data_IF_894683589865
#
_entry.id   IF_894683589865
#
_cell.length_a   1.000
_cell.length_b   1.000
_cell.length_c   1.000
_cell.angle_alpha   90.00
_cell.angle_beta   90.00
_cell.angle_gamma   90.00
#
_symmetry.space_group_name_H-M   'P 1'
#
loop_
_entity.id
_entity.type
_entity.pdbx_description
1 polymer ?
#
# COMPACT_ATOMS: atom_id res chain seq x y z
N UNK A 1 15.87 -26.07 -25.49
CA UNK A 1 14.76 -27.76 -25.63
C UNK A 1 13.98 -27.37 -26.80
N UNK A 2 13.75 -26.03 -27.73
CA UNK A 2 12.87 -26.03 -28.96
C UNK A 2 13.93 -26.59 -29.96
N UNK A 3 15.57 -26.80 -29.70
CA UNK A 3 16.24 -27.29 -31.00
C UNK A 3 16.68 -28.86 -30.55
N UNK A 4 16.01 -29.47 -29.80
CA UNK A 4 16.33 -30.63 -29.44
C UNK A 4 14.60 -31.49 -29.49
N UNK A 5 13.77 -30.54 -29.21
CA UNK A 5 12.53 -31.24 -30.11
C UNK A 5 12.31 -30.62 -31.45
N UNK A 6 12.87 -29.77 -31.82
CA UNK A 6 12.93 -29.77 -33.41
C UNK A 6 11.31 -28.47 -33.73
N UNK A 7 10.74 -28.19 -32.05
CA UNK A 7 9.63 -27.45 -32.25
C UNK A 7 9.97 -25.92 -32.53
N UNK A 8 9.37 -25.85 -33.55
CA UNK A 8 9.30 -24.25 -34.13
C UNK A 8 7.95 -23.56 -33.12
N UNK A 9 7.21 -23.83 -33.21
CA UNK A 9 6.29 -23.43 -31.89
C UNK A 9 6.85 -22.69 -30.83
N UNK A 10 7.71 -23.65 -29.81
CA UNK A 10 8.86 -22.76 -28.59
C UNK A 10 9.07 -22.02 -29.03
N UNK A 11 9.86 -21.88 -30.15
CA UNK A 11 10.60 -20.90 -30.38
C UNK A 11 10.42 -19.33 -30.94
N UNK A 12 9.24 -19.44 -31.87
CA UNK A 12 8.35 -18.55 -31.73
C UNK A 12 7.68 -17.87 -30.44
N UNK A 13 7.00 -18.57 -29.59
CA UNK A 13 6.72 -18.69 -27.89
C UNK A 13 7.88 -17.72 -27.62
N UNK A 14 8.87 -18.11 -27.65
CA UNK A 14 9.90 -17.79 -27.04
C UNK A 14 10.38 -16.42 -27.43
N UNK A 15 10.27 -15.78 -28.67
CA UNK A 15 10.95 -14.46 -29.41
C UNK A 15 9.76 -13.87 -29.02
N UNK A 16 8.35 -14.01 -28.70
CA UNK A 16 6.91 -13.23 -28.56
C UNK A 16 6.98 -13.10 -26.87
N UNK A 17 7.80 -13.70 -26.30
CA UNK A 17 7.82 -13.11 -24.80
C UNK A 17 9.15 -12.51 -24.31
N UNK A 18 10.21 -13.31 -25.39
CA UNK A 18 11.68 -12.47 -24.83
C UNK A 18 11.68 -10.50 -24.62
N UNK A 19 10.72 -9.97 -25.28
CA UNK A 19 10.86 -7.93 -24.93
C UNK A 19 10.24 -8.02 -23.39
N UNK A 20 8.94 -9.19 -23.04
CA UNK A 20 8.67 -9.40 -21.38
C UNK A 20 9.57 -9.34 -20.95
N UNK A 21 10.16 -10.41 -20.77
CA UNK A 21 11.30 -10.94 -20.09
C UNK A 21 12.42 -9.83 -19.84
N UNK A 22 13.19 -9.63 -21.00
CA UNK A 22 14.00 -8.67 -20.95
C UNK A 22 13.38 -6.56 -19.90
N UNK A 23 12.67 -6.49 -20.47
CA UNK A 23 11.77 -5.40 -19.46
C UNK A 23 11.54 -5.78 -18.08
N UNK A 24 11.44 -6.90 -17.64
CA UNK A 24 11.18 -7.51 -16.20
C UNK A 24 12.95 -7.51 -15.42
N UNK A 25 13.76 -8.16 -16.64
CA UNK A 25 14.91 -7.81 -15.96
C UNK A 25 15.40 -6.87 -16.08
N UNK A 26 15.28 -5.82 -17.18
CA UNK A 26 15.81 -4.22 -16.65
C UNK A 26 15.41 -3.85 -15.87
N UNK A 27 13.75 -4.09 -14.76
CA UNK A 27 13.28 -3.77 -13.93
C UNK A 27 13.78 -4.01 -12.63
N UNK A 28 14.02 -5.43 -12.62
CA UNK A 28 14.66 -5.87 -11.38
C UNK A 28 16.79 -5.63 -11.49
N UNK A 29 16.59 -5.27 -12.45
CA UNK A 29 17.99 -4.41 -12.20
C UNK A 29 18.14 -3.11 -11.83
N UNK A 30 17.67 -2.51 -11.82
CA UNK A 30 17.65 -1.24 -11.28
C UNK A 30 17.00 -1.19 -9.75
N UNK A 31 15.64 -2.03 -9.71
CA UNK A 31 15.24 -2.46 -8.24
C UNK A 31 16.37 -2.49 -7.64
N UNK A 32 17.47 -3.13 -8.02
CA UNK A 32 18.54 -3.50 -7.08
C UNK A 32 19.84 -2.47 -6.95
N UNK A 33 19.84 -1.27 -7.49
CA UNK A 33 20.35 -0.29 -7.39
C UNK A 33 19.66 0.44 -6.12
N UNK A 34 18.37 0.36 -6.38
CA UNK A 34 17.53 1.26 -5.33
C UNK A 34 17.49 0.46 -4.10
N UNK A 35 17.59 -0.66 -3.93
CA UNK A 35 17.83 -1.11 -2.38
C UNK A 35 18.93 -1.03 -1.78
N UNK A 36 19.83 -1.17 -3.04
CA UNK A 36 21.22 -0.72 -2.19
C UNK A 36 21.46 0.25 -1.70
N UNK A 37 20.92 1.49 -2.20
CA UNK A 37 20.29 2.80 -1.83
C UNK A 37 19.76 3.33 -1.11
N UNK A 38 18.98 2.45 -0.76
CA UNK A 38 17.98 2.26 0.53
C UNK A 38 16.75 3.79 0.44
N UNK A 39 16.75 3.66 -1.56
CA UNK A 39 15.64 4.69 -2.00
C UNK A 39 13.85 4.52 -1.43
N UNK A 40 13.36 5.30 -1.59
CA UNK A 40 11.89 5.00 -1.79
C UNK A 40 11.70 4.35 -3.02
N UNK A 41 10.90 3.10 -3.14
CA UNK A 41 10.61 2.54 -4.24
C UNK A 41 9.00 3.11 -4.07
N UNK A 42 8.59 2.87 -5.55
CA UNK A 42 6.94 3.32 -6.04
C UNK A 42 5.80 2.85 -4.97
N UNK A 43 6.00 1.34 -4.83
CA UNK A 43 5.19 0.75 -3.81
C UNK A 43 5.06 1.10 -2.13
N UNK A 44 5.91 1.80 -1.56
CA UNK A 44 6.12 2.60 -0.74
C UNK A 44 5.11 3.86 -0.33
N UNK A 45 4.82 4.12 -1.66
CA UNK A 45 3.63 5.09 -1.65
C UNK A 45 2.79 5.33 -0.69
N UNK A 46 1.73 4.00 -0.40
CA UNK A 46 0.97 4.35 0.91
C UNK A 46 1.62 4.39 2.26
N UNK A 47 3.05 3.52 2.89
CA UNK A 47 3.59 4.00 4.14
C UNK A 47 4.04 5.77 4.06
N UNK A 48 4.71 6.11 2.89
CA UNK A 48 4.88 7.09 2.81
C UNK A 48 3.74 8.62 3.26
N UNK A 49 2.53 8.60 2.74
CA UNK A 49 1.68 9.25 2.97
C UNK A 49 1.50 8.93 4.79
N UNK A 50 1.15 7.93 4.72
CA UNK A 50 0.71 8.01 6.29
C UNK A 50 2.20 7.84 7.49
N UNK A 51 3.07 7.82 7.17
CA UNK A 51 4.26 8.31 7.47
C UNK A 51 4.34 9.61 7.35
N UNK A 52 3.91 10.30 6.68
CA UNK A 52 3.97 11.81 6.69
C UNK A 52 3.09 12.27 7.56
N UNK A 53 1.82 11.86 7.54
CA UNK A 53 0.73 12.17 9.19
C UNK A 53 0.82 11.34 10.45
N UNK A 54 2.13 10.43 10.18
CA UNK A 54 2.84 10.17 11.69
C UNK A 54 4.07 10.98 12.36
N UNK A 55 4.22 12.19 11.41
CA UNK A 55 5.48 12.77 11.72
C UNK A 55 5.26 13.06 13.14
N UNK A 56 6.36 13.33 13.97
CA UNK A 56 6.53 13.65 15.65
C UNK A 56 5.03 13.20 16.20
N UNK A 57 4.94 12.21 16.33
CA UNK A 57 4.34 11.36 16.89
C UNK A 57 4.26 10.24 17.28
N UNK A 58 4.25 9.79 18.60
CA UNK A 58 4.90 8.57 18.93
C UNK A 58 3.84 7.00 18.34
N UNK A 59 5.03 6.55 17.95
CA UNK A 59 4.61 5.51 17.36
C UNK A 59 4.45 4.08 18.85
N UNK A 60 3.79 2.95 18.08
CA UNK A 60 3.55 1.57 19.03
C UNK A 60 3.78 0.18 18.19
N UNK A 61 4.37 -0.39 18.58
CA UNK A 61 4.56 -1.83 17.47
C UNK A 61 2.68 -2.43 17.81
N UNK A 62 2.28 -2.92 16.60
CA UNK A 62 0.87 -3.25 17.12
C UNK A 62 1.13 -4.69 16.31
N UNK A 63 1.69 -5.03 15.56
CA UNK A 63 2.19 -6.34 14.77
C UNK A 63 3.49 -6.29 14.84
N UNK A 64 4.23 -7.68 14.28
CA UNK A 64 5.67 -7.35 13.95
C UNK A 64 5.99 -6.73 12.56
N UNK A 65 6.94 -5.82 12.74
CA UNK A 65 6.88 -4.82 11.76
C UNK A 65 5.92 -4.08 11.34
N UNK A 66 4.88 -3.71 12.16
CA UNK A 66 3.72 -2.89 12.18
C UNK A 66 3.41 -2.01 12.89
N UNK A 67 3.06 -0.31 13.05
CA UNK A 67 3.22 0.72 13.85
C UNK A 67 2.07 1.34 13.72
N UNK A 68 1.31 1.43 14.80
CA UNK A 68 0.47 2.19 15.35
C UNK A 68 0.86 3.53 16.24
N UNK A 69 -0.08 4.28 15.34
CA UNK A 69 -0.40 6.07 16.25
C UNK A 69 -1.45 6.71 15.98
N UNK A 70 -2.08 7.73 17.47
CA UNK A 70 -3.45 8.01 17.18
C UNK A 70 -3.46 9.62 17.41
N UNK A 71 -4.33 9.94 16.79
CA UNK A 71 -4.39 11.30 16.97
C UNK A 71 -5.98 11.90 16.76
N UNK A 72 -6.19 13.39 17.43
CA UNK A 72 -7.38 13.96 17.07
C UNK A 72 -7.44 14.77 16.09
N UNK A 73 -8.75 14.28 14.86
CA UNK A 73 -8.90 15.15 14.16
C UNK A 73 -10.35 15.49 13.91
N UNK A 74 -10.89 17.31 13.78
CA UNK A 74 -12.41 17.32 13.85
C UNK A 74 -13.17 16.40 14.73
N UNK A 75 -13.08 16.40 16.41
CA UNK A 75 -13.48 15.58 17.51
C UNK A 75 -13.42 14.28 17.11
N UNK A 76 -12.95 13.61 15.91
CA UNK A 76 -12.75 12.16 15.71
C UNK A 76 -11.75 11.76 16.26
N UNK A 77 -11.47 10.44 16.44
CA UNK A 77 -9.66 9.99 16.97
C UNK A 77 -9.32 8.94 15.48
N UNK A 78 -8.13 9.13 14.84
CA UNK A 78 -7.76 8.77 13.78
C UNK A 78 -6.72 8.00 14.43
N UNK A 79 -6.55 6.76 13.98
CA UNK A 79 -5.36 5.80 14.17
C UNK A 79 -4.79 5.95 12.72
N UNK A 80 -3.25 5.89 12.79
CA UNK A 80 -2.41 5.49 11.58
C UNK A 80 -1.75 4.85 12.31
N UNK A 81 -1.79 3.48 10.79
CA UNK A 81 -0.98 2.18 10.82
C UNK A 81 0.00 2.12 9.43
N UNK A 82 1.12 1.75 9.84
CA UNK A 82 2.04 1.39 8.36
C UNK A 82 2.60 0.19 8.78
N UNK A 83 3.55 -0.43 8.11
CA UNK A 83 4.83 -0.97 8.23
C UNK A 83 5.84 -0.18 8.88
N UNK A 84 7.04 -0.29 9.67
CA UNK A 84 7.83 -0.34 9.92
C UNK A 84 9.00 0.28 8.80
N UNK A 85 9.74 1.37 9.10
CA UNK A 85 10.43 1.56 7.59
C UNK A 85 11.80 1.80 8.61
N UNK A 86 12.78 2.76 7.81
CA UNK A 86 13.09 2.21 6.27
C UNK A 86 13.66 1.27 5.78
N UNK A 87 13.16 0.15 6.56
CA UNK A 87 14.41 -1.35 6.40
C UNK A 87 13.51 -2.44 5.28
N UNK A 88 12.47 -1.62 4.33
CA UNK A 88 11.37 -2.53 3.46
C UNK A 88 10.73 -3.81 3.85
N UNK A 89 10.26 -3.16 4.84
CA UNK A 89 9.24 -4.18 5.65
C UNK A 89 8.00 -4.13 4.89
N UNK A 90 7.03 -4.88 4.95
CA UNK A 90 5.57 -4.71 4.69
C UNK A 90 4.98 -4.54 5.70
N UNK A 91 5.32 -5.58 6.98
CA UNK A 91 4.53 -5.46 7.95
C UNK A 91 3.29 -6.76 7.78
N UNK A 92 2.47 -6.64 8.58
CA UNK A 92 1.30 -7.73 9.16
C UNK A 92 -0.01 -6.77 9.32
N UNK A 93 -0.49 -6.03 8.39
CA UNK A 93 -1.64 -5.59 8.18
C UNK A 93 -3.21 -6.32 8.53
N UNK A 94 -3.34 -7.59 8.04
CA UNK A 94 -4.47 -8.16 8.74
C UNK A 94 -4.37 -8.20 10.27
N UNK A 95 -3.08 -8.96 10.32
CA UNK A 95 -2.95 -9.25 12.08
C UNK A 95 -3.21 -7.75 13.37
N UNK A 96 -2.56 -6.81 12.88
CA UNK A 96 -2.75 -5.61 12.85
C UNK A 96 -4.03 -4.80 12.96
N UNK A 97 -5.09 -5.08 12.04
CA UNK A 97 -6.32 -4.61 12.54
C UNK A 97 -6.89 -5.47 13.57
N UNK A 98 -6.75 -7.16 13.45
CA UNK A 98 -7.45 -8.08 14.31
C UNK A 98 -6.42 -8.06 15.74
N UNK A 99 -5.20 -7.14 16.56
CA UNK A 99 -5.32 -6.82 17.10
C UNK A 99 -5.45 -5.52 18.00
N UNK A 100 -5.97 -4.30 17.07
CA UNK A 100 -6.95 -2.81 17.38
C UNK A 100 -8.01 -2.99 18.12
N UNK A 101 -8.89 -4.35 16.80
CA UNK A 101 -10.19 -4.84 17.44
C UNK A 101 -10.24 -5.30 18.66
N UNK A 102 -9.47 -6.81 18.54
CA UNK A 102 -9.47 -7.63 20.05
C UNK A 102 -8.82 -7.24 21.16
N UNK A 103 -7.70 -7.05 20.82
CA UNK A 103 -6.90 -6.48 21.99
C UNK A 103 -6.64 -5.13 22.76
N UNK A 104 -6.48 -4.54 21.73
CA UNK A 104 -6.78 -2.95 22.53
C UNK A 104 -8.34 -2.38 22.69
N UNK A 105 -9.56 -3.38 22.15
CA UNK A 105 -10.94 -3.12 22.19
C UNK A 105 -11.08 -2.04 21.51
N UNK A 106 -10.90 -1.53 20.80
CA UNK A 106 -10.82 -0.59 20.06
C UNK A 106 -12.48 -0.57 18.84
N UNK A 107 -13.43 -0.12 19.24
CA UNK A 107 -14.47 0.13 18.50
C UNK A 107 -14.16 0.78 16.97
N UNK A 108 -13.82 0.40 15.93
CA UNK A 108 -13.70 0.93 15.08
C UNK A 108 -14.98 1.64 14.12
N UNK A 109 -14.66 2.63 13.94
CA UNK A 109 -16.21 3.05 12.93
C UNK A 109 -16.03 2.96 10.95
N UNK A 110 -14.88 3.21 10.81
CA UNK A 110 -14.45 2.80 9.09
C UNK A 110 -13.20 2.78 9.33
N UNK A 111 -12.55 2.07 8.16
CA UNK A 111 -10.96 1.60 7.69
C UNK A 111 -10.83 2.23 6.30
N UNK A 112 -9.39 3.13 6.10
CA UNK A 112 -9.57 3.92 4.72
C UNK A 112 -7.87 3.11 4.11
N UNK A 113 -7.99 2.46 3.58
CA UNK A 113 -6.62 1.85 2.76
C UNK A 113 -6.00 2.91 2.49
N UNK A 114 -4.44 2.65 2.11
CA UNK A 114 -3.91 3.57 0.98
C UNK A 114 -2.92 2.47 0.71
N UNK A 115 -3.25 2.35 -1.05
CA UNK A 115 -2.29 1.65 -1.41
C UNK A 115 -1.83 2.17 -2.77
N UNK A 116 -0.63 1.21 -3.48
CA UNK A 116 -0.48 1.29 -5.05
C UNK A 116 -0.97 0.13 -5.55
N UNK A 117 -1.73 0.80 -6.62
CA UNK A 117 -2.23 -0.76 -8.10
C UNK A 117 -1.63 -0.31 -9.18
N UNK A 118 -1.65 -1.55 -9.68
CA UNK A 118 -1.40 -0.87 -11.43
C UNK A 118 -2.54 -0.57 -12.32
N UNK A 119 -1.63 0.51 -12.84
CA UNK A 119 -2.49 0.80 -14.09
C UNK A 119 -3.15 0.19 -14.95
N UNK A 120 -3.76 0.70 -16.19
CA UNK A 120 -4.03 -0.14 -16.75
C UNK A 120 -3.51 0.83 -18.30
N UNK A 121 -3.71 0.23 -19.47
CA UNK A 121 -2.99 0.71 -20.73
C UNK A 121 -2.98 2.06 -20.88
N UNK A 122 -2.72 2.84 -20.91
CA UNK A 122 -3.33 4.47 -21.33
C UNK A 122 -3.67 5.29 -20.09
N UNK A 123 -3.54 4.54 -18.51
CA UNK A 123 -3.89 5.88 -17.36
C UNK A 123 -2.49 5.93 -17.25
N UNK A 124 -2.39 7.38 -16.39
CA UNK A 124 -1.42 7.71 -15.80
C UNK A 124 -0.87 7.38 -14.75
N UNK A 125 0.75 7.30 -14.68
CA UNK A 125 0.95 7.17 -13.33
C UNK A 125 1.13 8.49 -12.26
N UNK A 126 0.68 7.95 -11.27
CA UNK A 126 0.42 8.67 -10.02
C UNK A 126 -1.10 9.38 -9.84
N UNK A 127 -2.28 8.67 -11.38
CA UNK A 127 -3.16 9.18 -10.73
C UNK A 127 -4.51 8.38 -9.70
N UNK A 128 -5.45 8.95 -9.10
CA UNK A 128 -5.88 8.32 -7.87
C UNK A 128 -6.82 7.99 -8.57
N UNK A 129 -7.27 6.39 -7.74
CA UNK A 129 -8.87 6.16 -7.76
C UNK A 129 -9.14 5.71 -6.38
N UNK A 130 -10.59 6.24 -5.94
CA UNK A 130 -11.28 5.71 -4.91
C UNK A 130 -12.60 4.15 -4.83
N UNK A 131 -12.10 3.59 -3.97
CA UNK A 131 -12.90 2.24 -4.21
C UNK A 131 -13.79 1.71 -2.59
N UNK A 132 -14.52 0.92 -2.40
CA UNK A 132 -15.46 0.16 -1.53
C UNK A 132 -14.10 -1.05 -1.52
N UNK A 133 -13.96 -1.71 -0.04
CA UNK A 133 -13.25 -2.85 0.29
C UNK A 133 -11.83 -2.36 0.40
N UNK A 134 -11.15 -3.91 0.84
CA UNK A 134 -10.04 -3.71 0.74
C UNK A 134 -8.81 -3.92 -0.58
N UNK A 135 -8.19 -3.25 -0.37
CA UNK A 135 -6.92 -2.70 -1.51
C UNK A 135 -5.77 -2.99 -0.71
N UNK A 136 -5.54 -4.30 -1.22
CA UNK A 136 -3.95 -4.63 -0.53
C UNK A 136 -3.54 -5.79 -2.32
N UNK A 137 -2.87 -5.33 -2.38
CA UNK A 137 -1.72 -5.90 -3.59
C UNK A 137 -1.17 -7.16 -2.84
N UNK A 138 -0.75 -8.24 -3.85
CA UNK A 138 -0.42 -9.72 -3.39
C UNK A 138 -1.10 -10.76 -2.94
N UNK A 139 -0.22 -11.60 -2.28
CA UNK A 139 -1.10 -12.77 -2.09
C UNK A 139 -2.31 -12.65 -0.84
N UNK A 140 -3.22 -12.87 -0.83
CA UNK A 140 -4.57 -12.16 -0.23
C UNK A 140 -4.87 -12.40 1.02
N UNK A 141 -3.99 -13.17 2.06
CA UNK A 141 -4.08 -13.25 3.16
C UNK A 141 -4.28 -12.43 4.34
N UNK A 142 -3.49 -11.18 4.06
CA UNK A 142 -4.04 -9.98 4.95
C UNK A 142 -4.74 -9.09 4.47
N UNK A 143 -5.47 -9.35 2.63
CA UNK A 143 -6.60 -8.16 2.82
C UNK A 143 -7.77 -9.81 3.12
N UNK A 144 -7.80 -10.53 3.28
CA UNK A 144 -9.24 -11.33 3.72
C UNK A 144 -9.13 -11.27 5.17
N UNK A 145 -8.15 -11.37 5.73
CA UNK A 145 -8.21 -10.78 7.30
C UNK A 145 -8.76 -9.41 7.48
N UNK A 146 -8.47 -8.26 7.11
CA UNK A 146 -8.70 -7.12 6.93
C UNK A 146 -10.74 -7.11 6.73
N UNK A 147 -10.73 -7.72 5.54
CA UNK A 147 -12.11 -7.96 5.20
C UNK A 147 -13.04 -8.74 6.09
N UNK A 148 -12.31 -9.73 7.14
CA UNK A 148 -13.26 -10.76 7.65
C UNK A 148 -13.37 -9.78 8.78
N UNK A 149 -12.29 -9.67 9.16
CA UNK A 149 -12.27 -8.24 10.39
C UNK A 149 -13.67 -7.11 10.21
N UNK A 150 -13.54 -6.88 9.26
CA UNK A 150 -14.52 -5.58 9.26
C UNK A 150 -15.73 -6.24 9.10
N UNK A 151 -16.18 -7.10 8.03
CA UNK A 151 -17.52 -7.73 7.85
C UNK A 151 -17.77 -7.83 9.22
N UNK A 152 -17.37 -8.79 10.17
CA UNK A 152 -17.72 -9.19 11.66
C UNK A 152 -17.90 -8.28 12.35
N UNK A 153 -17.47 -7.21 12.39
CA UNK A 153 -17.09 -5.49 13.00
C UNK A 153 -18.30 -5.32 12.23
N UNK A 154 -18.89 -4.78 11.56
CA UNK A 154 -19.52 -4.22 10.35
C UNK A 154 -19.00 -2.99 10.52
N UNK A 155 -17.70 -3.41 9.81
CA UNK A 155 -16.93 -1.69 10.19
C UNK A 155 -16.80 -1.81 7.91
N UNK A 156 -17.27 -0.40 7.50
CA UNK A 156 -16.48 -0.01 6.13
C UNK A 156 -15.04 0.34 5.86
N UNK A 157 -15.12 -0.11 4.97
CA UNK A 157 -13.53 -0.47 4.16
C UNK A 157 -13.77 0.76 3.10
N UNK A 158 -12.71 1.89 2.88
CA UNK A 158 -12.58 2.39 1.60
C UNK A 158 -11.30 2.21 1.52
N UNK A 159 -11.16 2.73 -0.07
CA UNK A 159 -9.53 2.18 -0.42
C UNK A 159 -9.17 3.54 -1.29
N UNK A 160 -8.42 4.02 -1.38
CA UNK A 160 -7.78 4.53 -2.10
C UNK A 160 -6.21 4.37 -2.89
N UNK A 161 -6.41 4.67 -3.52
CA UNK A 161 -5.07 3.67 -4.78
C UNK A 161 -4.53 4.52 -5.88
N UNK A 162 -3.09 4.66 -5.68
CA UNK A 162 -2.58 5.16 -6.87
C UNK A 162 -1.91 4.47 -7.68
N UNK A 163 -2.11 4.80 -8.64
CA UNK A 163 -1.98 3.92 -10.29
C UNK A 163 -0.42 4.13 -10.93
N UNK A 164 0.45 3.13 -11.04
CA UNK A 164 1.67 2.49 -11.31
C UNK A 164 1.88 1.76 -12.29
N UNK A 165 3.01 1.43 -12.76
CA UNK A 165 3.19 -0.03 -13.76
C UNK A 165 4.09 -0.86 -12.74
N UNK A 166 4.31 -1.59 -13.04
CA UNK A 166 4.81 -3.10 -12.63
C UNK A 166 6.21 -2.44 -12.16
N UNK A 167 7.12 -2.06 -13.00
CA UNK A 167 8.11 -1.66 -12.93
C UNK A 167 8.54 0.11 -12.08
N UNK A 168 7.10 0.66 -12.62
CA UNK A 168 7.67 1.76 -11.45
C UNK A 168 7.30 1.04 -9.78
N UNK A 169 6.46 0.30 -9.45
CA UNK A 169 6.08 -0.29 -8.21
C UNK A 169 7.59 -0.67 -7.52
N UNK A 170 8.62 -1.35 -8.31
CA UNK A 170 9.74 -1.98 -7.32
C UNK A 170 11.52 -0.93 -8.18
N UNK A 171 10.95 0.29 -8.84
CA UNK A 171 12.05 1.29 -9.09
C UNK A 171 12.16 2.62 -7.95
N UNK A 172 13.11 2.83 -8.02
CA UNK A 172 12.84 4.61 -7.45
C UNK A 172 11.66 5.18 -7.63
N UNK A 173 10.65 5.62 -6.51
CA UNK A 173 9.60 6.70 -6.59
C UNK A 173 9.71 7.43 -7.53
N UNK A 174 8.61 7.33 -8.75
CA UNK A 174 8.86 8.62 -9.96
C UNK A 174 8.22 9.94 -8.50
N UNK A 175 8.63 11.38 -9.70
CA UNK A 175 7.87 12.18 -8.83
C UNK A 175 6.48 12.31 -8.77
N UNK A 176 6.14 12.22 -10.29
CA UNK A 176 4.04 12.16 -10.21
C UNK A 176 3.87 11.20 -9.11
N UNK A 177 4.38 10.02 -8.64
CA UNK A 177 3.71 9.26 -7.33
C UNK A 177 3.87 10.09 -6.42
N UNK A 178 5.18 10.62 -6.54
CA UNK A 178 5.02 10.90 -4.73
C UNK A 178 4.52 12.41 -4.78
N UNK A 179 4.45 13.49 -5.86
CA UNK A 179 3.36 14.78 -5.86
C UNK A 179 1.86 14.05 -5.61
N UNK A 180 1.47 12.70 -5.75
CA UNK A 180 0.15 12.44 -5.59
C UNK A 180 -0.04 12.85 -4.13
N UNK A 181 0.81 12.65 -2.98
CA UNK A 181 1.09 12.43 -1.46
C UNK A 181 -0.51 13.66 -1.02
N UNK A 182 -0.30 14.89 -1.18
CA UNK A 182 -1.16 15.45 -0.88
C UNK A 182 -2.51 15.63 -0.80
N UNK A 183 -2.74 15.51 -2.34
CA UNK A 183 -4.05 14.84 -3.28
C UNK A 183 -4.81 13.70 -2.20
N UNK A 184 -4.25 12.74 -2.11
CA UNK A 184 -4.32 11.74 -1.61
C UNK A 184 -4.41 12.06 0.18
N UNK A 185 -4.14 12.69 1.02
CA UNK A 185 -4.18 13.38 1.96
C UNK A 185 -5.43 14.26 2.18
N UNK A 186 -5.76 15.05 1.60
CA UNK A 186 -6.87 15.50 1.13
C UNK A 186 -8.48 14.95 0.47
N UNK A 187 -7.93 13.51 0.00
CA UNK A 187 -9.44 12.91 -0.44
C UNK A 187 -9.75 12.04 0.99
N UNK A 188 -8.61 11.54 1.97
CA UNK A 188 -8.31 10.66 3.10
C UNK A 188 -8.92 11.41 3.96
N UNK A 189 -8.96 12.89 3.79
CA UNK A 189 -9.58 14.03 4.97
C UNK A 189 -11.45 13.96 4.45
N UNK A 190 -11.29 13.53 3.61
CA UNK A 190 -12.99 14.29 2.77
C UNK A 190 -13.55 12.62 3.38
N UNK A 191 -12.51 12.22 2.98
CA UNK A 191 -13.79 10.38 3.77
C UNK A 191 -14.03 10.39 4.87
N UNK A 192 -12.95 10.99 5.44
CA UNK A 192 -13.16 10.95 7.41
C UNK A 192 -14.54 12.32 7.39
N UNK A 193 -14.51 13.25 6.88
CA UNK A 193 -15.45 14.34 6.96
C UNK A 193 -17.05 13.73 6.59
N UNK A 194 -16.72 13.33 5.48
CA UNK A 194 -18.12 12.66 4.80
C UNK A 194 -18.79 11.24 5.65
N UNK A 195 -18.12 10.46 5.61
CA UNK A 195 -18.25 8.99 6.03
C UNK A 195 -18.28 8.94 7.67
N UNK A 196 -17.80 9.90 8.62
CA UNK A 196 -18.12 9.49 9.71
C UNK A 196 -18.32 10.75 10.74
N UNK A 197 -18.93 10.15 11.93
CA UNK A 197 -19.22 11.47 12.96
C UNK A 197 -18.66 11.99 13.64
N UNK A 198 -18.72 12.62 14.68
CA UNK A 198 -17.83 13.52 16.08
C UNK A 198 -18.03 12.13 16.59
N UNK A 199 -16.38 11.87 17.16
CA UNK A 199 -16.76 10.54 18.31
C UNK A 199 -16.52 9.29 17.56
N UNK A 200 -15.98 9.44 16.51
CA UNK A 200 -15.99 8.44 15.68
C UNK A 200 -14.40 7.68 15.83
N UNK A 201 -13.86 6.55 15.92
CA UNK A 201 -12.39 6.25 15.61
C UNK A 201 -12.29 5.45 14.04
N UNK A 202 -11.36 6.17 13.58
CA UNK A 202 -11.17 6.01 11.76
C UNK A 202 -9.26 5.09 12.21
N UNK A 203 -9.38 4.09 11.18
CA UNK A 203 -8.02 3.59 10.86
C UNK A 203 -7.55 3.78 9.76
N UNK A 204 -6.51 4.64 9.48
CA UNK A 204 -5.73 4.93 8.03
C UNK A 204 -4.72 4.15 8.21
N UNK A 205 -4.50 3.00 7.45
CA UNK A 205 -3.71 2.23 6.69
C UNK A 205 -2.68 2.73 5.61
N UNK A 206 -1.80 2.58 5.96
CA UNK A 206 -0.93 2.65 4.49
C UNK A 206 -0.31 1.21 4.21
N UNK A 207 -0.81 1.21 3.30
CA UNK A 207 0.02 -0.51 2.31
C UNK A 207 1.10 -0.37 1.96
N UNK A 208 2.12 -1.35 1.45
CA UNK A 208 3.30 -1.37 0.76
C UNK A 208 4.61 -1.56 1.46
N UNK A 209 5.32 -1.43 0.58
CA UNK A 209 7.11 -1.64 0.89
C UNK A 209 7.51 -0.62 1.58
N UNK A 210 8.08 -0.40 2.81
CA UNK A 210 8.78 0.67 3.55
C UNK A 210 10.33 1.30 3.15
N UNK A 211 10.96 0.62 2.19
CA UNK A 211 12.62 0.77 2.26
C UNK A 211 12.35 2.19 1.71
N UNK A 212 13.30 2.89 2.11
CA UNK A 212 13.45 4.42 2.44
C UNK A 212 12.40 5.38 2.97
N UNK A 213 11.29 4.58 3.62
CA UNK A 213 10.35 5.23 3.79
C UNK A 213 10.23 5.12 5.28
N UNK A 214 11.14 6.05 6.17
CA UNK A 214 11.26 6.64 7.73
C UNK A 214 9.66 6.56 8.32
N UNK A 215 9.92 6.89 9.18
CA UNK A 215 8.80 7.04 10.01
C UNK A 215 8.25 8.35 10.53
#
# INVERSE_FOLDING_TARGET
FGKRTKSFFIIIQLQMLMPLIMQQVDALNKALVTFKQIQPIGDGIGPMIVGKLMMNKKTQEIAEDTILTDYKYNDRKIYLMKAEGPGGNVGQPGLAVENIVKKMNVKLNNIIMIDAALKLEGEKTGSIAEGIGAAIGGIGVDRFKIEEVAQKNNIPVYAIVIKQSLVEAISIMKKDIAESTDKVIEITQKIINEKSEKGDNILVIGVGNTIGVAQ
#
